data_IF_096793471188
#
_entry.id   IF_096793471188
#
_cell.length_a   1.000
_cell.length_b   1.000
_cell.length_c   1.000
_cell.angle_alpha   90.00
_cell.angle_beta   90.00
_cell.angle_gamma   90.00
#
_symmetry.space_group_name_H-M   'P 1'
#
loop_
_entity.id
_entity.type
_entity.pdbx_description
1 polymer ?
#
# COMPACT_ATOMS: atom_id res chain seq x y z
N UNK A 1 35.40 7.86 37.43
CA UNK A 1 35.55 6.85 35.99
C UNK A 1 33.86 6.38 35.38
N UNK A 2 33.53 7.49 34.58
CA UNK A 2 32.81 6.87 32.88
C UNK A 2 32.83 7.60 32.11
N UNK A 3 33.73 6.36 31.61
CA UNK A 3 33.92 6.58 29.81
C UNK A 3 32.69 6.71 28.66
N UNK A 4 32.85 8.16 28.64
CA UNK A 4 31.71 8.04 27.61
C UNK A 4 31.90 7.82 26.46
N UNK A 5 31.51 6.52 25.39
CA UNK A 5 31.54 6.16 24.47
C UNK A 5 31.40 7.27 23.31
N UNK A 6 31.97 7.43 22.66
CA UNK A 6 32.32 8.43 21.18
C UNK A 6 31.02 7.79 20.53
N UNK A 7 30.84 8.32 19.61
CA UNK A 7 29.72 7.92 18.66
C UNK A 7 31.07 7.14 17.24
N UNK A 8 30.92 5.87 16.97
CA UNK A 8 31.90 5.45 16.22
C UNK A 8 31.64 6.17 15.12
N UNK A 9 32.51 6.69 14.26
CA UNK A 9 32.83 7.47 13.08
C UNK A 9 32.56 6.65 12.06
N UNK A 10 31.43 6.69 10.94
CA UNK A 10 31.63 6.09 9.69
C UNK A 10 32.86 5.98 9.11
N UNK A 11 33.00 4.53 8.61
CA UNK A 11 34.30 4.27 7.48
C UNK A 11 33.75 4.53 5.98
N UNK A 12 34.81 5.40 6.03
CA UNK A 12 34.65 5.81 4.05
C UNK A 12 34.91 4.92 2.90
N UNK A 13 34.48 3.38 3.62
CA UNK A 13 35.11 2.07 2.48
C UNK A 13 34.00 1.50 2.49
N UNK A 14 33.08 1.48 3.35
CA UNK A 14 32.26 0.50 3.86
C UNK A 14 30.76 0.21 2.32
N UNK A 15 30.49 -0.52 1.92
CA UNK A 15 29.42 -1.06 0.87
C UNK A 15 28.43 -0.95 1.62
N UNK A 16 27.09 0.44 1.04
CA UNK A 16 26.49 1.01 1.55
C UNK A 16 25.43 -0.37 2.46
N UNK A 17 25.19 -0.38 3.88
CA UNK A 17 24.72 -1.59 4.56
C UNK A 17 23.74 -2.13 4.20
N UNK A 18 22.62 -3.46 4.33
CA UNK A 18 21.67 -3.47 4.24
C UNK A 18 20.46 -2.59 4.57
N UNK A 19 20.52 -1.86 5.76
CA UNK A 19 19.83 -0.86 5.88
C UNK A 19 19.41 0.29 5.09
N UNK A 20 20.75 1.00 4.38
CA UNK A 20 20.97 1.79 3.83
C UNK A 20 20.61 1.40 2.10
N UNK A 21 20.68 0.48 1.42
CA UNK A 21 20.42 -0.39 0.61
C UNK A 21 18.60 -0.69 0.58
N UNK A 22 18.39 -1.04 2.15
CA UNK A 22 16.64 -1.04 1.66
C UNK A 22 16.09 0.20 1.78
N UNK A 23 16.69 1.23 2.24
CA UNK A 23 16.21 2.54 2.36
C UNK A 23 16.09 3.27 1.16
N UNK A 24 17.76 2.76 -0.11
CA UNK A 24 17.19 3.57 -1.42
C UNK A 24 16.57 3.02 -1.85
N UNK A 25 16.28 1.67 -2.17
CA UNK A 25 15.26 0.77 -2.74
C UNK A 25 13.82 1.33 -2.64
N UNK A 26 13.48 1.20 -1.09
CA UNK A 26 12.13 2.44 -0.72
C UNK A 26 12.06 3.42 -1.48
N UNK A 27 13.01 4.22 -1.18
CA UNK A 27 12.70 5.40 -1.48
C UNK A 27 12.51 6.03 -2.90
N UNK A 28 12.90 5.25 -3.58
CA UNK A 28 12.88 4.79 -5.13
C UNK A 28 11.24 4.17 -5.45
N UNK A 29 10.80 2.90 -5.12
CA UNK A 29 9.39 2.46 -5.30
C UNK A 29 8.16 3.49 -4.65
N UNK A 30 8.57 3.93 -3.46
CA UNK A 30 7.45 4.83 -3.12
C UNK A 30 7.67 5.84 -3.46
N UNK A 31 8.37 6.64 -3.78
CA UNK A 31 8.16 7.96 -4.72
C UNK A 31 7.42 7.96 -5.60
N UNK A 32 7.17 6.80 -6.16
CA UNK A 32 6.40 7.26 -7.49
C UNK A 32 4.23 6.65 -7.78
N UNK A 33 3.94 7.12 -6.60
CA UNK A 33 2.12 7.05 -6.80
C UNK A 33 1.70 5.64 -7.56
N UNK A 34 1.22 5.81 -8.16
CA UNK A 34 0.15 4.43 -9.02
C UNK A 34 1.18 3.67 -9.33
N UNK A 35 2.54 3.91 -9.58
CA UNK A 35 3.61 2.86 -9.55
C UNK A 35 4.43 2.12 -8.78
N UNK A 36 3.61 2.33 -7.47
CA UNK A 36 3.92 1.78 -5.95
C UNK A 36 3.77 0.57 -6.17
N UNK A 37 2.00 0.38 -6.61
CA UNK A 37 1.70 -1.31 -6.50
C UNK A 37 2.44 -2.21 -7.62
N UNK A 38 2.77 -1.70 -8.58
CA UNK A 38 3.25 -1.93 -9.63
C UNK A 38 4.60 -2.83 -9.09
N UNK A 39 5.31 -1.72 -8.40
CA UNK A 39 6.76 -2.24 -8.18
C UNK A 39 7.00 -3.22 -6.86
N UNK A 40 5.74 -3.26 -6.13
CA UNK A 40 5.56 -3.94 -5.21
C UNK A 40 5.73 -4.88 -5.48
N UNK A 41 4.09 -5.20 -5.90
CA UNK A 41 4.00 -6.83 -6.60
C UNK A 41 5.12 -8.00 -7.68
N UNK A 42 5.50 -6.63 -8.73
CA UNK A 42 7.09 -6.99 -9.29
C UNK A 42 8.40 -7.69 -8.44
N UNK A 43 8.51 -7.11 -7.24
CA UNK A 43 9.07 -7.64 -6.18
C UNK A 43 8.57 -8.48 -5.46
N UNK A 44 7.30 -9.31 -5.00
CA UNK A 44 7.21 -10.27 -4.79
C UNK A 44 7.12 -11.36 -5.54
N UNK A 45 6.45 -11.08 -6.54
CA UNK A 45 6.47 -11.87 -7.90
C UNK A 45 7.51 -12.74 -8.00
N UNK A 46 8.73 -12.03 -8.28
CA UNK A 46 10.16 -12.28 -8.20
C UNK A 46 11.03 -12.52 -7.15
N UNK A 47 10.50 -12.72 -5.66
CA UNK A 47 10.64 -13.63 -4.63
C UNK A 47 11.57 -14.50 -4.72
N UNK A 48 10.99 -15.27 -6.02
CA UNK A 48 11.35 -16.47 -6.64
C UNK A 48 11.63 -16.21 -7.95
N UNK A 49 12.85 -16.93 -8.58
CA UNK A 49 13.53 -16.40 -9.92
C UNK A 49 12.66 -17.02 -11.32
N UNK A 50 13.10 -15.81 -12.14
CA UNK A 50 11.79 -15.80 -13.07
C UNK A 50 12.70 -15.53 -14.16
N UNK A 51 11.88 -15.77 -15.26
CA UNK A 51 12.54 -14.66 -16.43
C UNK A 51 12.05 -14.11 -16.82
N UNK A 52 12.68 -12.70 -17.35
CA UNK A 52 12.34 -11.41 -17.74
C UNK A 52 11.24 -11.67 -18.59
N UNK A 53 10.98 -11.94 -19.31
CA UNK A 53 10.26 -11.86 -20.16
C UNK A 53 8.85 -12.28 -20.13
N UNK A 54 8.52 -13.27 -18.59
CA UNK A 54 7.87 -13.71 -17.86
C UNK A 54 7.25 -12.83 -17.27
N UNK A 55 8.39 -11.76 -16.36
CA UNK A 55 7.81 -11.11 -15.82
C UNK A 55 7.02 -10.05 -16.60
N UNK A 56 7.61 -9.42 -18.12
CA UNK A 56 6.57 -8.44 -18.71
C UNK A 56 5.31 -9.15 -18.83
N UNK A 57 5.29 -10.36 -19.21
CA UNK A 57 3.55 -10.99 -19.47
C UNK A 57 2.85 -10.42 -17.78
N UNK A 58 3.48 -11.23 -16.98
CA UNK A 58 2.92 -10.96 -15.72
C UNK A 58 2.47 -9.33 -15.48
N UNK A 59 3.29 -8.63 -15.54
CA UNK A 59 3.22 -7.07 -15.11
C UNK A 59 2.14 -6.96 -16.38
N UNK A 60 1.87 -6.88 -17.38
CA UNK A 60 0.80 -7.08 -18.23
C UNK A 60 -0.61 -7.06 -18.02
N UNK A 61 -0.55 -8.30 -17.02
CA UNK A 61 -1.97 -8.16 -16.57
C UNK A 61 -2.55 -7.66 -15.08
N UNK A 62 -1.80 -6.61 -14.58
CA UNK A 62 -1.83 -5.95 -13.40
C UNK A 62 -2.79 -4.35 -14.08
N UNK A 63 -4.15 -4.26 -13.44
CA UNK A 63 -5.13 -3.00 -14.25
C UNK A 63 -4.06 -1.66 -14.07
N UNK A 64 -3.44 -1.52 -13.07
CA UNK A 64 -2.55 -0.35 -12.75
C UNK A 64 -1.77 -0.19 -13.96
N UNK A 65 -1.37 -0.97 -15.12
CA UNK A 65 -0.62 -0.73 -15.87
C UNK A 65 -1.26 -0.10 -17.43
N UNK A 66 -2.74 -0.13 -17.27
CA UNK A 66 -3.86 0.14 -18.51
C UNK A 66 -3.01 1.61 -18.45
N UNK A 67 -2.92 2.15 -17.75
CA UNK A 67 -2.54 3.67 -17.14
C UNK A 67 -1.09 4.52 -17.33
N UNK A 68 -0.12 3.11 -17.08
CA UNK A 68 1.17 3.69 -17.32
C UNK A 68 1.84 4.12 -18.82
N UNK A 69 2.28 5.09 -18.10
CA UNK A 69 3.54 6.13 -19.78
C UNK A 69 4.75 4.87 -19.48
N UNK A 70 4.64 4.47 -19.13
CA UNK A 70 6.42 3.23 -18.63
C UNK A 70 6.31 2.22 -19.03
N UNK A 71 7.03 1.65 -19.77
CA UNK A 71 6.79 -0.16 -20.36
C UNK A 71 7.76 -0.92 -18.82
N UNK A 72 7.29 -1.90 -19.08
CA UNK A 72 7.26 -3.20 -18.15
C UNK A 72 9.06 -2.81 -17.84
N UNK A 73 9.37 -2.65 -19.27
CA UNK A 73 11.28 -3.33 -19.39
C UNK A 73 11.84 -2.13 -18.90
N UNK A 74 11.13 -0.64 -18.74
CA UNK A 74 11.50 0.36 -18.20
C UNK A 74 11.65 0.27 -16.55
N UNK A 75 10.50 -0.32 -16.01
CA UNK A 75 10.12 -0.33 -14.79
C UNK A 75 11.13 -1.55 -13.56
N UNK A 76 11.63 -2.36 -14.78
CA UNK A 76 12.16 -3.54 -14.40
C UNK A 76 13.50 -2.99 -13.88
N UNK A 77 14.26 -2.06 -15.23
CA UNK A 77 15.72 -1.40 -15.58
C UNK A 77 15.55 -0.73 -13.80
N UNK A 78 13.91 0.04 -13.59
CA UNK A 78 14.46 1.00 -12.49
C UNK A 78 14.43 0.47 -10.86
N UNK A 79 14.10 -0.91 -11.37
CA UNK A 79 14.12 -1.63 -9.78
C UNK A 79 15.78 -2.15 -9.68
N UNK A 80 16.05 -2.60 -11.23
CA UNK A 80 17.55 -3.11 -11.09
C UNK A 80 18.79 -1.88 -10.25
N UNK A 81 17.98 -0.53 -11.00
CA UNK A 81 19.13 0.66 -10.63
C UNK A 81 18.88 1.08 -9.31
N UNK A 82 18.23 0.71 -8.74
CA UNK A 82 18.00 1.13 -7.39
C UNK A 82 18.57 -0.44 -6.35
N UNK A 83 18.88 -0.93 -6.62
CA UNK A 83 19.35 -2.62 -6.40
C UNK A 83 18.42 -3.20 -5.64
N UNK A 84 16.77 -3.02 -5.65
CA UNK A 84 15.88 -3.48 -5.60
C UNK A 84 15.84 -5.53 -5.90
N UNK A 85 15.91 -5.27 -7.40
CA UNK A 85 16.17 -6.30 -8.12
C UNK A 85 17.57 -6.93 -8.80
N UNK A 86 18.14 -8.01 -8.97
CA UNK A 86 19.08 -8.77 -9.57
C UNK A 86 18.79 -8.92 -10.96
N UNK A 87 19.09 -8.72 -12.08
CA UNK A 87 19.14 -9.27 -13.25
C UNK A 87 20.82 -9.99 -14.00
N UNK A 88 20.55 -11.15 -13.83
CA UNK A 88 21.33 -12.02 -14.15
C UNK A 88 21.67 -11.78 -16.15
N UNK A 89 22.93 -12.29 -16.26
CA UNK A 89 23.18 -12.19 -17.89
C UNK A 89 22.22 -13.65 -18.34
N UNK A 90 21.75 -14.49 -17.97
CA UNK A 90 20.73 -15.05 -18.55
C UNK A 90 19.21 -14.23 -19.01
N UNK A 91 19.37 -13.14 -17.63
CA UNK A 91 18.07 -12.32 -18.20
C UNK A 91 17.16 -12.94 -16.93
N UNK A 92 17.48 -13.92 -16.04
CA UNK A 92 16.79 -14.25 -14.97
C UNK A 92 16.88 -13.02 -13.74
N UNK A 93 15.27 -12.75 -13.46
CA UNK A 93 15.36 -11.64 -12.74
C UNK A 93 15.15 -12.34 -11.02
N UNK A 94 15.99 -11.59 -10.00
CA UNK A 94 15.02 -11.88 -8.81
C UNK A 94 15.41 -11.25 -7.76
N UNK A 95 14.26 -10.98 -6.62
CA UNK A 95 14.37 -10.19 -5.56
C UNK A 95 15.21 -9.78 -4.59
N UNK A 96 16.55 -8.93 -4.80
CA UNK A 96 17.12 -9.19 -3.54
C UNK A 96 16.80 -8.79 -1.93
N UNK A 97 18.09 -9.08 -1.08
CA UNK A 97 17.60 -8.78 0.31
C UNK A 97 16.83 -7.07 0.39
N UNK A 98 17.34 -6.30 -0.46
CA UNK A 98 17.15 -4.76 0.21
C UNK A 98 15.92 -4.37 -0.57
N UNK A 99 15.23 -5.26 -2.05
CA UNK A 99 14.20 -5.31 -2.26
C UNK A 99 13.03 -6.27 -1.72
N UNK A 100 13.18 -6.97 -1.33
CA UNK A 100 12.69 -7.73 -0.01
C UNK A 100 11.98 -7.17 1.22
N UNK A 101 13.07 -6.33 1.64
CA UNK A 101 12.72 -5.10 2.54
C UNK A 101 12.03 -4.26 2.49
N UNK A 102 12.26 -3.74 1.05
CA UNK A 102 11.76 -2.54 0.98
C UNK A 102 10.07 -2.84 0.43
N UNK A 103 9.66 -3.80 -0.08
CA UNK A 103 8.77 -4.55 -0.33
C UNK A 103 8.12 -5.12 0.92
N UNK A 104 8.65 -5.40 2.21
CA UNK A 104 7.89 -5.69 3.40
C UNK A 104 7.58 -4.26 4.53
N UNK A 105 8.34 -3.41 4.04
CA UNK A 105 7.56 -2.17 4.44
C UNK A 105 6.52 -1.45 3.78
N UNK A 106 6.27 -2.30 2.43
CA UNK A 106 5.08 -2.05 1.63
C UNK A 106 3.56 -3.21 2.24
N UNK A 107 4.20 -3.50 2.29
CA UNK A 107 2.46 -4.73 2.93
C UNK A 107 1.86 -4.25 3.16
N UNK A 108 0.76 -4.56 2.53
CA UNK A 108 -0.93 -4.02 2.37
C UNK A 108 -1.30 -4.18 3.56
N UNK A 109 -1.58 -5.21 4.40
CA UNK A 109 -1.94 -5.03 5.47
C UNK A 109 -1.19 -4.65 6.69
N UNK A 110 -0.09 -4.02 6.71
CA UNK A 110 0.50 -3.16 7.59
C UNK A 110 0.24 -1.98 7.12
N UNK A 111 0.17 -1.22 5.83
CA UNK A 111 -0.31 0.10 5.21
C UNK A 111 -1.42 0.40 5.72
N UNK A 112 -2.52 -0.70 5.66
CA UNK A 112 -3.71 -0.29 6.00
C UNK A 112 -4.04 -0.19 7.44
N UNK A 113 -3.19 -0.79 8.04
CA UNK A 113 -3.39 -0.22 9.52
C UNK A 113 -2.81 0.53 10.25
N UNK A 114 -1.60 0.96 9.75
CA UNK A 114 -1.13 2.58 9.77
C UNK A 114 -2.08 3.67 9.24
N UNK A 115 -2.77 3.59 8.19
CA UNK A 115 -3.65 4.36 7.74
C UNK A 115 -4.93 4.44 8.30
N UNK A 116 -5.65 3.72 8.85
CA UNK A 116 -6.43 3.34 9.41
C UNK A 116 -6.06 4.02 11.22
N UNK A 117 -4.98 3.48 11.88
CA UNK A 117 -4.56 4.09 12.97
C UNK A 117 -4.20 5.42 13.09
N UNK A 118 -3.77 5.45 12.11
CA UNK A 118 -3.26 7.11 11.64
C UNK A 118 -4.25 8.44 12.50
N UNK A 119 -5.64 8.56 11.88
CA UNK A 119 -6.51 9.53 12.14
C UNK A 119 -7.87 8.45 12.84
N UNK A 120 -8.59 8.07 13.75
CA UNK A 120 -9.44 7.02 13.83
C UNK A 120 -10.89 7.89 13.43
N UNK A 121 -10.84 9.35 13.47
CA UNK A 121 -11.80 10.24 12.84
C UNK A 121 -12.09 9.78 11.85
N UNK A 122 -12.02 9.18 10.57
CA UNK A 122 -11.45 8.85 9.00
C UNK A 122 -11.41 7.80 8.78
N UNK A 123 -11.63 6.55 10.30
CA UNK A 123 -11.42 5.30 9.80
C UNK A 123 -13.36 4.91 9.49
N UNK A 124 -14.15 5.34 9.72
CA UNK A 124 -15.87 5.50 9.68
C UNK A 124 -15.83 5.72 7.72
N UNK A 125 -15.19 6.94 7.18
CA UNK A 125 -15.07 7.13 5.99
C UNK A 125 -14.26 6.13 5.26
N UNK A 126 -13.66 5.82 5.54
CA UNK A 126 -12.20 4.65 5.12
C UNK A 126 -12.71 3.36 5.09
N UNK A 127 -14.18 3.43 5.78
CA UNK A 127 -14.72 1.81 5.77
C UNK A 127 -15.74 1.92 4.74
N UNK A 128 -16.33 2.84 4.79
CA UNK A 128 -18.15 3.18 3.92
C UNK A 128 -17.17 3.47 2.48
N UNK A 129 -16.17 4.39 2.17
CA UNK A 129 -16.15 4.29 0.73
C UNK A 129 -15.34 2.65 0.46
N UNK A 130 -14.21 2.20 1.18
CA UNK A 130 -13.90 0.73 0.63
C UNK A 130 -14.75 -0.31 0.55
N UNK A 131 -16.00 -0.66 1.04
CA UNK A 131 -17.14 -1.15 1.29
C UNK A 131 -18.25 -0.47 0.09
N UNK A 132 -18.11 1.08 -0.56
CA UNK A 132 -18.99 1.08 -1.90
C UNK A 132 -18.13 0.60 -3.21
N UNK A 133 -17.02 0.59 -2.37
CA UNK A 133 -15.91 0.13 -3.84
C UNK A 133 -15.48 -1.17 -4.06
N UNK A 134 -16.49 -2.12 -3.43
CA UNK A 134 -16.70 -3.28 -3.50
C UNK A 134 -17.41 -4.10 -5.67
N UNK A 135 -17.77 -2.96 -5.89
CA UNK A 135 -17.72 -2.62 -7.20
C UNK A 135 -16.96 -1.85 -8.23
N UNK A 136 -16.57 -1.55 -8.87
CA UNK A 136 -16.27 -0.07 -9.45
C UNK A 136 -17.03 1.33 -9.01
N UNK A 137 -16.32 2.33 -8.76
CA UNK A 137 -17.00 3.34 -8.30
C UNK A 137 -16.02 4.83 -9.04
N UNK A 138 -17.14 5.82 -9.38
CA UNK A 138 -16.38 6.75 -9.90
C UNK A 138 -16.48 7.91 -8.53
N UNK A 139 -15.57 8.94 -8.70
CA UNK A 139 -15.87 10.16 -7.55
C UNK A 139 -17.14 10.64 -7.59
N UNK A 140 -18.18 11.23 -8.39
CA UNK A 140 -19.47 11.72 -8.05
C UNK A 140 -19.96 10.76 -6.72
N UNK A 141 -20.20 9.41 -7.06
CA UNK A 141 -20.44 8.02 -6.07
C UNK A 141 -19.94 8.00 -5.07
N UNK A 142 -18.37 8.21 -5.14
CA UNK A 142 -18.05 9.00 -3.75
C UNK A 142 -18.30 9.97 -2.90
N UNK A 143 -18.35 10.69 -3.80
CA UNK A 143 -18.53 11.88 -3.05
C UNK A 143 -19.96 12.00 -2.68
N UNK A 144 -20.68 11.69 -3.25
CA UNK A 144 -21.93 11.95 -2.60
C UNK A 144 -22.17 10.78 -0.95
N UNK A 145 -21.42 9.29 -1.21
CA UNK A 145 -21.54 8.75 -0.11
C UNK A 145 -20.45 9.64 1.02
N UNK A 146 -19.91 10.54 0.88
CA UNK A 146 -19.03 11.42 1.75
C UNK A 146 -20.02 12.71 2.67
N UNK A 147 -20.59 13.24 1.69
CA UNK A 147 -21.96 13.76 2.74
C UNK A 147 -22.22 13.68 3.94
N UNK A 148 -22.68 12.05 4.08
CA UNK A 148 -22.47 11.68 5.15
C UNK A 148 -21.93 11.72 6.80
N UNK A 149 -20.75 12.13 6.39
CA UNK A 149 -19.80 12.47 7.32
C UNK A 149 -19.80 13.97 7.34
N UNK A 150 -19.17 14.61 8.40
CA UNK A 150 -18.43 15.44 8.91
C UNK A 150 -17.29 15.70 7.96
N UNK A 151 -16.84 17.65 7.59
CA UNK A 151 -15.52 17.43 7.28
C UNK A 151 -14.67 17.79 8.34
N UNK A 152 -13.07 16.63 7.68
CA UNK A 152 -12.23 16.38 8.13
C UNK A 152 -11.70 17.40 7.71
N UNK A 153 -10.54 17.36 8.92
CA UNK A 153 -9.67 18.78 9.11
C UNK A 153 -8.29 17.94 8.25
N UNK A 154 -7.66 18.89 7.29
CA UNK A 154 -6.64 18.31 6.54
C UNK A 154 -5.34 18.20 6.95
N UNK A 155 -4.87 17.00 6.48
CA UNK A 155 -3.31 16.75 6.71
C UNK A 155 -2.16 18.04 6.25
N UNK A 156 -2.62 18.70 5.38
CA UNK A 156 -1.55 19.33 4.47
C UNK A 156 -1.91 20.98 5.01
N UNK A 157 -0.19 20.97 5.65
CA UNK A 157 -0.21 22.09 6.58
C UNK A 157 -0.05 23.53 5.46
N UNK A 158 0.07 23.31 4.44
CA UNK A 158 0.19 24.61 3.45
C UNK A 158 -1.87 25.10 2.74
N UNK A 159 -2.18 24.25 3.46
CA UNK A 159 -3.99 24.54 3.12
C UNK A 159 -4.64 24.21 4.17
N UNK A 160 -5.55 25.88 4.73
CA UNK A 160 -6.23 25.23 6.14
C UNK A 160 -7.60 24.81 5.20
N UNK A 161 -7.51 24.57 4.16
CA UNK A 161 -8.71 23.93 3.79
C UNK A 161 -9.34 22.15 4.12
N UNK A 162 -10.56 22.04 4.39
CA UNK A 162 -11.10 20.42 4.61
C UNK A 162 -10.66 19.42 3.71
N UNK A 163 -10.50 18.46 4.16
CA UNK A 163 -9.92 17.04 3.75
C UNK A 163 -10.96 16.30 2.80
N UNK A 164 -10.70 16.80 1.07
CA UNK A 164 -12.13 16.11 0.25
C UNK A 164 -11.98 14.87 0.57
N UNK A 165 -12.82 14.32 0.03
CA UNK A 165 -13.13 12.79 -0.85
C UNK A 165 -11.85 12.24 -1.48
N UNK A 166 -11.14 13.23 -2.27
CA UNK A 166 -10.50 12.64 -3.46
C UNK A 166 -9.08 12.51 -2.16
N UNK A 167 -8.56 13.03 -1.18
CA UNK A 167 -7.94 13.23 -0.55
C UNK A 167 -7.81 11.51 0.33
N UNK A 168 -8.86 11.39 1.02
CA UNK A 168 -9.23 10.02 1.40
C UNK A 168 -8.84 8.70 0.47
N UNK A 169 -9.88 8.76 -0.96
CA UNK A 169 -9.45 7.84 -2.13
C UNK A 169 -7.54 7.72 -2.28
N UNK A 170 -7.27 9.07 -2.40
CA UNK A 170 -5.76 8.83 -2.49
C UNK A 170 -4.78 8.39 -1.64
N UNK A 171 -4.99 8.23 -0.13
CA UNK A 171 -4.88 7.26 1.38
C UNK A 171 -4.81 6.28 0.65
N UNK A 172 -5.97 5.84 0.77
CA UNK A 172 -6.62 4.02 0.24
C UNK A 172 -6.09 3.72 -0.67
N UNK A 173 -5.57 4.35 -1.83
CA UNK A 173 -4.76 3.92 -3.11
C UNK A 173 -3.74 3.24 -2.14
N UNK A 174 -3.10 4.34 -1.88
CA UNK A 174 -1.32 4.65 -1.84
C UNK A 174 -1.34 3.49 0.12
N UNK A 175 -2.45 3.28 0.42
CA UNK A 175 -2.22 1.95 1.39
C UNK A 175 -2.90 0.60 0.59
N UNK A 176 -3.04 0.56 -0.42
CA UNK A 176 -3.25 -0.96 -1.39
C UNK A 176 -4.64 -1.19 -0.86
N UNK A 177 -5.76 -0.52 -0.50
CA UNK A 177 -7.01 -0.84 -0.34
C UNK A 177 -7.92 -0.57 -1.10
N UNK A 178 -7.37 0.33 -2.54
CA UNK A 178 -8.16 0.53 -3.12
C UNK A 178 -7.00 0.40 -4.61
N UNK A 179 -7.43 0.39 -5.99
CA UNK A 179 -7.28 0.55 -7.38
C UNK A 179 -7.78 0.78 -8.24
N UNK A 180 -7.45 2.31 -8.91
CA UNK A 180 -8.00 2.51 -9.94
C UNK A 180 -7.87 1.41 -11.21
N UNK A 181 -9.30 0.87 -11.41
CA UNK A 181 -9.18 0.33 -12.84
C UNK A 181 -10.95 0.24 -13.29
N UNK A 182 -10.80 1.65 -14.36
CA UNK A 182 -12.32 1.94 -14.75
C UNK A 182 -12.97 2.32 -13.92
N UNK A 183 -12.98 2.98 -12.43
CA UNK A 183 -13.49 2.92 -11.36
C UNK A 183 -12.66 2.79 -10.22
N UNK A 184 -12.75 3.38 -8.84
CA UNK A 184 -11.99 2.85 -8.07
C UNK A 184 -12.74 1.47 -7.32
N UNK A 185 -11.56 0.60 -7.41
CA UNK A 185 -12.47 -0.70 -7.27
C UNK A 185 -11.39 -1.19 -5.81
N UNK A 186 -12.09 -1.95 -5.20
CA UNK A 186 -11.67 -2.73 -3.94
C UNK A 186 -10.58 -3.69 -4.22
N UNK A 187 -9.27 -3.77 -3.55
CA UNK A 187 -8.39 -4.53 -3.65
C UNK A 187 -8.47 -5.90 -2.99
N UNK A 188 -8.18 -7.73 -3.43
CA UNK A 188 -8.21 -8.41 -2.56
C UNK A 188 -7.78 -8.35 -1.31
N UNK A 189 -6.46 -7.60 -1.09
CA UNK A 189 -5.73 -6.94 0.32
C UNK A 189 -6.98 -6.14 1.09
N UNK A 190 -7.17 -5.32 0.52
CA UNK A 190 -8.07 -4.46 0.99
C UNK A 190 -9.88 -5.24 1.39
N UNK A 191 -9.82 -6.26 0.78
CA UNK A 191 -11.20 -6.93 1.28
C UNK A 191 -11.09 -7.78 2.09
N UNK A 192 -9.87 -8.53 2.46
CA UNK A 192 -8.79 -9.23 3.60
C UNK A 192 -9.14 -8.32 4.58
N UNK A 193 -8.60 -7.10 4.39
CA UNK A 193 -8.91 -6.26 5.55
C UNK A 193 -9.89 -5.52 6.11
N UNK A 194 -10.98 -5.62 5.46
CA UNK A 194 -12.18 -5.12 5.92
C UNK A 194 -12.68 -6.42 6.77
N UNK A 195 -12.69 -7.07 6.44
CA UNK A 195 -13.20 -9.08 7.01
C UNK A 195 -12.71 -9.18 8.23
N UNK A 196 -11.57 -8.99 8.64
CA UNK A 196 -10.24 -8.75 9.55
C UNK A 196 -11.11 -8.04 10.67
N UNK A 197 -11.42 -6.47 10.03
CA UNK A 197 -12.00 -5.98 11.66
C UNK A 197 -13.15 -6.01 11.69
N UNK A 198 -14.54 -6.58 10.53
CA UNK A 198 -15.85 -7.21 10.66
C UNK A 198 -15.51 -8.40 12.13
N UNK A 199 -14.61 -9.03 11.48
CA UNK A 199 -14.69 -10.47 12.90
C UNK A 199 -14.19 -10.39 14.00
N UNK A 200 -13.20 -9.17 14.12
CA UNK A 200 -12.85 -8.60 15.86
C UNK A 200 -14.06 -7.48 16.22
N UNK A 201 -14.77 -6.59 15.76
CA UNK A 201 -15.77 -6.25 16.31
C UNK A 201 -16.94 -7.35 16.95
N UNK A 202 -17.00 -7.54 18.14
CA UNK A 202 -17.84 -8.34 18.77
C UNK A 202 -19.81 -7.87 18.33
N UNK A 203 -20.27 -8.70 17.69
CA UNK A 203 -21.56 -8.19 17.37
C UNK A 203 -22.60 -8.07 18.08
N UNK A 204 -22.64 -6.61 19.02
CA UNK A 204 -23.16 -6.48 19.51
C UNK A 204 -24.94 -6.53 18.99
N UNK A 205 -25.47 -7.66 19.87
CA UNK A 205 -27.16 -7.41 19.58
C UNK A 205 -27.27 -8.63 18.84
N UNK A 206 -27.11 -9.93 19.25
CA UNK A 206 -27.81 -10.94 19.21
C UNK A 206 -28.02 -11.90 20.19
N UNK A 207 -28.78 -11.95 21.36
CA UNK A 207 -29.60 -12.33 22.01
C UNK A 207 -30.21 -11.85 23.27
N UNK A 208 -31.69 -11.99 23.93
CA UNK A 208 -31.61 -11.21 25.22
C UNK A 208 -33.12 -10.46 24.51
N UNK A 209 -34.25 -11.44 23.69
CA UNK A 209 -35.35 -11.27 24.57
C UNK A 209 -36.55 -12.48 23.70
N UNK A 210 -36.14 -13.20 24.51
CA UNK A 210 -37.06 -14.74 24.38
C UNK A 210 -36.62 -15.73 25.65
N UNK A 211 -36.95 -15.02 26.72
CA UNK A 211 -37.20 -16.08 28.33
C UNK A 211 -38.39 -15.09 29.06
N UNK A 212 -39.55 -14.30 28.85
CA UNK A 212 -40.58 -14.33 29.30
C UNK A 212 -41.72 -15.35 28.73
N UNK A 213 -41.74 -16.31 28.50
CA UNK A 213 -43.04 -17.20 28.49
C UNK A 213 -42.68 -18.59 28.83
N UNK A 214 -42.67 -18.28 30.45
CA UNK A 214 -42.55 -19.39 31.90
C UNK A 214 -42.29 -19.18 32.92
N UNK A 215 -43.33 -18.45 33.59
CA UNK A 215 -43.04 -18.36 34.99
C UNK A 215 -44.27 -17.73 35.60
#
# INVERSE_FOLDING_TARGET
>A
MTTTRTPETADPTNPASLEDRTERAWKTVHRRGSFIHIMRKTLEHCRTQRAFSDMEREMATYPEFRYSDQSQASIIRMLVNAGALECGKDRTLRTTDAGAGAADRMRPSEQLRALFDEDPERQGAYTTIMELCRTPREYPDVEEAMRAFPSFTSHNELSGLPAFPSALLAKLEAAYGLVWDEGWTLTPEGAAFLNERTARTPREGADETEERRTA
#
